data_IF_499183260461
#
_entry.id   IF_499183260461
#
_cell.length_a   1.000
_cell.length_b   1.000
_cell.length_c   1.000
_cell.angle_alpha   90.00
_cell.angle_beta   90.00
_cell.angle_gamma   90.00
#
_symmetry.space_group_name_H-M   'P 1'
#
loop_
_entity.id
_entity.type
_entity.pdbx_description
1 polymer ?
#
# COMPACT_ATOMS: atom_id res chain seq x y z
N UNK A 1 13.14 -65.18 27.84
CA UNK A 1 13.72 -64.41 26.81
C UNK A 1 12.34 -63.38 27.08
N UNK A 2 12.53 -61.83 27.17
CA UNK A 2 11.51 -61.33 27.17
C UNK A 2 11.64 -60.18 26.43
N UNK A 3 10.76 -60.19 25.11
CA UNK A 3 10.65 -59.16 23.75
C UNK A 3 10.16 -57.88 24.50
N UNK A 4 10.78 -57.07 24.96
CA UNK A 4 10.14 -56.09 25.41
C UNK A 4 9.72 -54.25 23.77
N UNK A 5 8.62 -54.68 23.28
CA UNK A 5 8.40 -53.87 22.31
C UNK A 5 8.11 -52.26 22.50
N UNK A 6 9.41 -51.40 22.25
CA UNK A 6 9.20 -49.92 22.28
C UNK A 6 7.87 -49.54 21.68
N UNK A 7 7.03 -48.93 21.85
CA UNK A 7 6.31 -48.30 21.26
C UNK A 7 5.91 -47.18 20.87
N UNK A 8 7.00 -46.48 20.21
CA UNK A 8 7.23 -45.33 19.55
C UNK A 8 6.37 -44.27 19.23
N UNK A 9 5.44 -43.36 20.19
CA UNK A 9 4.24 -42.66 19.87
C UNK A 9 5.07 -41.55 19.17
N UNK A 10 4.92 -41.37 18.13
CA UNK A 10 5.14 -40.00 16.81
C UNK A 10 4.21 -39.23 17.27
N UNK A 11 4.29 -37.89 17.80
CA UNK A 11 3.42 -36.98 18.41
C UNK A 11 3.36 -36.10 17.11
N UNK A 12 2.74 -36.73 15.91
CA UNK A 12 2.64 -35.28 15.27
C UNK A 12 1.84 -33.94 15.85
N UNK A 13 2.93 -32.75 15.95
CA UNK A 13 2.88 -31.73 16.52
C UNK A 13 1.86 -31.16 15.03
N UNK A 14 0.74 -30.78 15.24
CA UNK A 14 0.02 -29.57 14.49
C UNK A 14 0.86 -28.48 14.22
N UNK A 15 1.81 -27.83 13.24
CA UNK A 15 2.41 -26.36 13.80
C UNK A 15 0.65 -25.57 12.78
N UNK A 16 0.21 -24.85 13.92
CA UNK A 16 -0.78 -24.18 13.47
C UNK A 16 0.25 -22.85 13.00
N UNK A 17 -0.75 -22.36 11.67
CA UNK A 17 -0.08 -21.68 10.62
C UNK A 17 0.14 -20.25 11.54
N UNK A 18 0.77 -19.43 11.91
CA UNK A 18 0.38 -18.19 12.38
C UNK A 18 0.02 -17.23 12.15
N UNK A 19 -1.40 -16.85 12.30
CA UNK A 19 -2.05 -15.48 11.89
C UNK A 19 -1.57 -14.11 11.99
N UNK A 20 -1.75 -13.48 10.51
CA UNK A 20 -1.29 -12.76 10.74
C UNK A 20 -1.58 -11.18 11.63
N UNK A 21 -0.89 -10.67 11.94
CA UNK A 21 -0.90 -9.63 13.18
C UNK A 21 -1.52 -7.99 12.40
N UNK A 22 -1.45 -7.84 10.94
CA UNK A 22 -2.17 -6.97 10.13
C UNK A 22 -3.11 -7.70 9.25
N UNK A 23 -3.84 -7.67 8.98
CA UNK A 23 -4.91 -7.74 8.09
C UNK A 23 -4.82 -7.78 6.08
N UNK A 24 -5.30 -8.42 6.10
CA UNK A 24 -5.59 -8.20 4.21
C UNK A 24 -6.93 -7.56 4.10
N UNK A 25 -7.51 -6.61 3.15
CA UNK A 25 -8.63 -6.36 2.03
C UNK A 25 -8.78 -7.16 0.99
N UNK A 26 -9.58 -7.45 0.63
CA UNK A 26 -10.32 -8.14 -0.25
C UNK A 26 -11.40 -7.29 -1.43
N UNK A 27 -12.42 -6.64 -0.68
CA UNK A 27 -13.55 -5.81 -0.88
C UNK A 27 -13.28 -4.13 -0.38
N UNK A 28 -13.88 -3.77 -1.29
CA UNK A 28 -13.96 -2.18 -0.81
C UNK A 28 -14.93 -1.14 0.45
N UNK A 29 -16.13 -2.35 0.98
CA UNK A 29 -16.21 -2.37 2.12
C UNK A 29 -15.43 -2.49 3.39
N UNK A 30 -13.89 -2.38 2.88
CA UNK A 30 -12.86 -2.82 3.71
C UNK A 30 -12.97 -3.64 4.78
N UNK A 31 -13.55 -4.96 4.54
CA UNK A 31 -13.75 -5.85 6.01
C UNK A 31 -12.30 -6.86 5.95
N UNK A 32 -11.82 -6.54 7.07
CA UNK A 32 -10.38 -7.05 7.73
C UNK A 32 -10.31 -9.08 7.58
N UNK A 33 -9.59 -9.22 6.97
CA UNK A 33 -9.22 -10.98 6.97
C UNK A 33 -7.96 -10.84 7.60
N UNK A 34 -8.48 -11.64 8.86
CA UNK A 34 -6.74 -12.09 9.71
C UNK A 34 -6.58 -13.64 9.38
N UNK A 35 -6.00 -13.61 8.47
CA UNK A 35 -5.70 -14.90 7.78
C UNK A 35 -3.81 -15.39 7.82
N UNK A 36 -3.26 -16.04 8.11
CA UNK A 36 -1.87 -16.61 7.28
C UNK A 36 -1.35 -16.16 5.56
N UNK A 37 -0.49 -15.89 5.44
CA UNK A 37 0.31 -15.28 4.55
C UNK A 37 -0.11 -16.53 3.21
N UNK A 38 0.03 -17.45 3.61
CA UNK A 38 -0.20 -19.33 2.73
C UNK A 38 -1.66 -19.24 2.56
N UNK A 39 -2.71 -19.22 3.54
CA UNK A 39 -4.16 -18.92 3.17
C UNK A 39 -4.30 -17.70 1.73
N UNK A 40 -3.54 -16.32 2.53
CA UNK A 40 -4.33 -15.53 2.09
C UNK A 40 -3.58 -15.60 0.22
N UNK A 41 -2.91 -16.26 -0.16
CA UNK A 41 -2.48 -16.86 -1.46
C UNK A 41 -3.57 -16.70 -2.12
N UNK A 42 -4.75 -17.54 -1.48
CA UNK A 42 -5.78 -18.61 -1.68
C UNK A 42 -7.43 -17.94 -1.93
N UNK A 43 -7.20 -16.89 -0.62
CA UNK A 43 -8.36 -16.53 -0.20
C UNK A 43 -8.25 -14.95 -0.37
N UNK A 44 -7.11 -14.34 -0.66
CA UNK A 44 -7.59 -12.72 -1.41
C UNK A 44 -7.07 -12.82 -2.53
N UNK A 45 -8.29 -12.39 -3.47
CA UNK A 45 -7.88 -12.35 -4.89
C UNK A 45 -7.70 -11.07 -5.53
N UNK A 46 -8.24 -9.96 -4.56
CA UNK A 46 -7.91 -8.88 -5.00
C UNK A 46 -6.14 -7.99 -4.91
N UNK A 47 -5.81 -7.46 -5.83
CA UNK A 47 -4.44 -7.16 -6.29
C UNK A 47 -4.65 -5.61 -6.78
N UNK A 48 -4.16 -4.55 -6.84
CA UNK A 48 -3.50 -3.31 -7.39
C UNK A 48 -3.05 -3.96 -8.99
N UNK A 49 -3.73 -3.13 -10.25
CA UNK A 49 -4.14 -3.59 -11.08
C UNK A 49 -2.27 -2.80 -12.13
N UNK A 50 -1.98 -3.13 -12.85
CA UNK A 50 -0.36 -2.62 -13.45
C UNK A 50 -0.91 -1.18 -13.78
N UNK A 51 -0.35 -0.11 -13.51
CA UNK A 51 -0.06 1.10 -14.13
C UNK A 51 1.04 1.88 -14.72
N UNK A 52 0.68 2.62 -15.31
CA UNK A 52 2.00 3.73 -15.81
C UNK A 52 1.88 5.09 -16.08
N UNK A 53 2.46 5.61 -15.42
CA UNK A 53 2.38 7.04 -15.44
C UNK A 53 3.38 7.88 -15.06
N UNK A 54 3.75 9.58 -15.63
CA UNK A 54 4.81 10.05 -14.98
C UNK A 54 5.09 10.09 -13.93
N UNK A 55 6.13 10.58 -13.51
CA UNK A 55 6.37 10.75 -12.28
C UNK A 55 6.56 12.65 -12.03
N UNK A 56 7.74 13.45 -10.95
CA UNK A 56 7.75 14.41 -10.64
C UNK A 56 8.83 14.82 -11.69
N UNK A 57 9.84 14.04 -12.03
CA UNK A 57 11.37 13.84 -13.03
C UNK A 57 10.94 13.49 -14.12
N UNK A 58 9.82 14.22 -15.12
CA UNK A 58 9.41 13.46 -16.06
C UNK A 58 9.81 12.25 -16.79
N UNK A 59 10.10 11.21 -15.63
CA UNK A 59 10.11 9.68 -16.32
C UNK A 59 9.16 8.74 -15.83
N UNK A 60 9.03 8.08 -16.57
CA UNK A 60 7.28 7.01 -16.80
C UNK A 60 8.16 6.19 -16.01
N UNK A 61 7.14 6.15 -14.91
CA UNK A 61 6.91 5.39 -13.65
C UNK A 61 6.21 3.95 -13.85
N UNK A 62 6.83 2.58 -13.66
CA UNK A 62 5.67 1.85 -14.12
C UNK A 62 5.62 0.78 -12.93
N UNK A 63 4.47 0.41 -12.44
CA UNK A 63 3.96 -0.61 -11.17
C UNK A 63 4.76 -1.69 -11.21
N UNK A 64 5.60 -1.90 -12.31
CA UNK A 64 6.51 -2.77 -11.97
C UNK A 64 7.81 -3.10 -11.44
N UNK A 65 8.54 -1.52 -11.51
CA UNK A 65 9.22 -0.99 -10.15
C UNK A 65 8.94 -1.63 -8.66
N UNK A 66 7.71 -1.79 -8.37
CA UNK A 66 7.48 -2.02 -6.99
C UNK A 66 7.20 -3.36 -6.80
N UNK A 67 7.71 -4.02 -7.55
CA UNK A 67 7.29 -5.78 -7.47
C UNK A 67 8.25 -6.01 -6.34
N UNK A 68 7.82 -7.16 -5.37
CA UNK A 68 9.09 -7.21 -4.43
C UNK A 68 9.40 -6.40 -3.36
N UNK A 69 8.69 -5.17 -3.37
CA UNK A 69 8.40 -3.71 -2.53
C UNK A 69 7.26 -3.65 -1.64
N UNK A 70 7.52 -3.59 -0.63
CA UNK A 70 5.60 -2.95 0.15
C UNK A 70 6.28 -1.42 -0.33
N UNK A 71 4.83 -0.85 -0.41
CA UNK A 71 4.78 0.50 -0.76
C UNK A 71 3.34 1.20 0.19
N UNK A 72 3.93 2.36 0.38
CA UNK A 72 2.09 3.32 0.50
C UNK A 72 2.27 4.15 -0.42
N UNK A 73 0.40 3.75 -0.60
CA UNK A 73 0.20 4.38 -1.59
C UNK A 73 -0.48 5.80 -1.00
N UNK A 74 -0.83 7.65 -1.58
CA UNK A 74 -2.10 8.22 -1.54
C UNK A 74 -2.41 9.06 -2.59
N UNK A 75 -3.66 9.74 -2.37
CA UNK A 75 -3.98 10.90 -3.42
C UNK A 75 -3.77 11.92 -3.08
N UNK A 76 -3.40 12.93 -4.11
CA UNK A 76 -3.10 14.17 -3.71
C UNK A 76 -3.89 15.16 -4.70
N UNK A 77 -3.87 16.94 -4.22
CA UNK A 77 -4.04 17.60 -4.99
C UNK A 77 -3.18 18.68 -4.28
N UNK A 78 -2.13 19.08 -5.39
CA UNK A 78 -0.93 20.34 -5.32
C UNK A 78 -1.40 21.66 -4.71
N UNK A 79 -2.82 22.15 -5.24
CA UNK A 79 -3.44 23.25 -4.69
C UNK A 79 -4.82 23.09 -3.44
N UNK A 80 -4.27 22.01 -3.06
CA UNK A 80 -5.46 22.03 -1.91
C UNK A 80 -4.52 22.50 -0.54
N UNK A 81 -5.69 23.63 0.25
CA UNK A 81 -5.10 24.42 1.21
C UNK A 81 -5.92 24.12 2.43
N UNK A 82 -6.22 22.74 2.90
CA UNK A 82 -7.06 21.60 3.31
C UNK A 82 -6.25 20.53 3.89
N UNK A 83 -6.82 19.59 3.52
CA UNK A 83 -6.16 18.33 4.41
C UNK A 83 -4.80 17.66 3.61
N UNK A 84 -4.39 18.24 2.49
CA UNK A 84 -3.51 17.92 1.83
C UNK A 84 -2.06 18.14 2.24
N UNK A 85 -1.95 19.33 2.89
CA UNK A 85 -0.72 19.44 3.63
C UNK A 85 -0.72 18.66 4.88
N UNK A 86 -1.65 18.60 5.85
CA UNK A 86 -1.50 17.49 6.46
C UNK A 86 -1.14 16.22 6.34
N UNK A 87 -1.95 15.34 5.30
CA UNK A 87 -1.22 13.96 4.78
C UNK A 87 -0.02 14.17 3.57
N UNK A 88 0.56 15.43 3.11
CA UNK A 88 1.65 15.35 3.04
C UNK A 88 2.79 15.33 4.24
N UNK A 89 2.77 15.96 5.48
CA UNK A 89 3.31 15.74 6.23
C UNK A 89 3.45 14.45 6.97
N UNK A 90 2.40 13.73 7.03
CA UNK A 90 2.54 12.15 7.39
C UNK A 90 3.07 11.60 6.39
N UNK A 91 2.99 11.42 4.94
CA UNK A 91 3.77 10.54 4.21
C UNK A 91 5.39 11.10 4.19
N UNK A 92 5.44 12.41 4.74
CA UNK A 92 7.18 12.72 5.01
C UNK A 92 7.07 11.89 6.23
N UNK A 93 7.02 11.88 7.35
CA UNK A 93 6.84 10.90 8.29
C UNK A 93 7.10 9.79 8.24
N UNK A 94 6.74 9.09 7.32
CA UNK A 94 6.62 7.64 6.48
C UNK A 94 7.33 7.43 5.92
N UNK A 95 7.94 8.40 4.79
CA UNK A 95 9.61 8.35 4.25
C UNK A 95 10.64 8.38 5.35
N UNK A 96 10.99 9.26 6.29
CA UNK A 96 11.96 9.19 7.21
C UNK A 96 11.81 8.24 7.36
N UNK A 97 11.02 7.87 8.16
CA UNK A 97 11.33 6.11 8.44
C UNK A 97 11.50 5.07 7.57
N UNK A 98 11.85 5.31 7.00
CA UNK A 98 12.61 3.97 5.35
C UNK A 98 13.08 4.73 4.33
N UNK A 99 13.67 5.94 4.68
CA UNK A 99 14.27 6.65 3.60
C UNK A 99 15.30 5.91 3.26
N UNK A 100 15.91 5.38 3.85
CA UNK A 100 17.40 4.14 3.59
C UNK A 100 16.86 2.86 3.11
N UNK A 101 15.63 2.04 3.10
CA UNK A 101 14.87 1.24 2.83
C UNK A 101 14.29 1.07 1.15
N UNK A 102 15.43 0.15 0.61
CA UNK A 102 15.38 0.11 -0.63
C UNK A 102 13.73 -0.72 -1.05
N UNK A 103 13.54 -1.59 -0.11
CA UNK A 103 12.02 -2.46 0.20
C UNK A 103 11.16 -1.85 0.08
N UNK A 104 10.89 -0.31 0.68
CA UNK A 104 9.85 0.37 0.48
C UNK A 104 10.01 1.39 -0.14
N UNK A 105 8.54 1.78 -0.85
CA UNK A 105 8.38 3.04 -1.92
C UNK A 105 7.37 3.75 -0.99
N UNK A 106 7.32 4.79 -1.54
CA UNK A 106 5.70 6.07 -1.39
C UNK A 106 5.75 6.22 -2.78
N UNK A 107 4.08 6.47 -3.35
CA UNK A 107 3.62 6.66 -4.58
C UNK A 107 2.47 7.23 -4.14
N UNK A 108 2.37 8.53 -4.55
CA UNK A 108 0.83 9.56 -4.69
C UNK A 108 0.81 10.00 -6.16
N UNK A 109 -0.79 9.78 -6.26
CA UNK A 109 -1.10 9.57 -7.32
C UNK A 109 -1.86 11.52 -7.25
N UNK A 110 -1.93 12.28 -8.00
CA UNK A 110 -2.46 13.34 -8.40
C UNK A 110 -3.96 13.07 -8.78
N UNK A 111 -5.20 13.56 -7.94
CA UNK A 111 -6.51 13.67 -8.83
C UNK A 111 -6.84 15.06 -9.30
N UNK A 112 -6.16 15.65 -9.82
CA UNK A 112 -6.32 17.17 -10.66
C UNK A 112 -5.30 17.03 -11.98
N UNK A 113 -4.85 15.88 -12.21
CA UNK A 113 -3.75 15.85 -13.37
C UNK A 113 -3.92 17.14 -14.38
N UNK A 114 -5.67 17.64 -14.59
CA UNK A 114 -5.40 19.05 -15.64
C UNK A 114 -4.87 20.06 -14.96
N UNK A 115 -4.41 19.91 -13.58
CA UNK A 115 -3.68 21.60 -12.88
C UNK A 115 -2.26 21.05 -12.53
N UNK A 116 -2.04 19.60 -12.03
CA UNK A 116 -1.06 18.87 -12.04
C UNK A 116 -0.08 18.15 -12.86
N UNK A 117 0.51 19.32 -13.80
CA UNK A 117 1.14 18.70 -14.61
C UNK A 117 2.57 18.20 -13.92
N UNK A 118 3.51 17.46 -14.30
CA UNK A 118 4.90 17.28 -14.29
C UNK A 118 5.73 18.27 -13.72
N UNK A 119 5.65 19.69 -14.25
CA UNK A 119 6.16 20.88 -13.55
C UNK A 119 5.48 21.46 -12.30
N UNK A 120 4.17 20.94 -12.03
CA UNK A 120 3.60 20.96 -10.79
C UNK A 120 3.63 20.27 -9.89
N UNK A 121 3.89 19.27 -9.93
CA UNK A 121 4.48 17.91 -8.62
C UNK A 121 5.89 18.22 -9.02
N UNK A 122 7.16 18.53 -9.63
CA UNK A 122 7.85 18.86 -8.99
C UNK A 122 8.30 19.86 -8.10
N UNK A 123 7.33 21.25 -8.42
CA UNK A 123 7.54 21.89 -7.54
C UNK A 123 6.95 21.64 -6.21
N UNK A 124 6.05 20.64 -6.05
CA UNK A 124 5.08 20.23 -4.68
C UNK A 124 6.27 19.28 -4.44
N UNK A 125 7.05 18.61 -4.70
CA UNK A 125 8.50 17.69 -4.14
C UNK A 125 9.07 18.58 -3.24
N UNK A 126 9.79 20.11 -4.38
CA UNK A 126 10.22 20.78 -3.40
C UNK A 126 10.21 21.64 -2.46
N UNK A 127 8.94 22.03 -2.46
CA UNK A 127 8.18 22.40 -1.15
C UNK A 127 8.13 21.91 -0.31
N UNK A 128 7.73 20.64 0.00
CA UNK A 128 7.88 19.44 0.77
C UNK A 128 9.40 18.73 1.20
N UNK A 129 10.32 18.99 0.38
CA UNK A 129 11.69 18.56 0.67
C UNK A 129 11.54 16.51 -0.03
N UNK A 130 10.56 16.42 -0.65
CA UNK A 130 10.62 15.04 -1.25
C UNK A 130 11.14 14.76 -1.98
N UNK A 131 11.81 13.55 -1.50
CA UNK A 131 13.27 12.54 -2.39
C UNK A 131 12.90 11.59 -3.14
N UNK A 132 12.99 11.79 -4.74
CA UNK A 132 12.42 10.93 -5.88
C UNK A 132 13.39 9.64 -5.43
N UNK A 133 13.96 8.96 -4.83
CA UNK A 133 14.77 8.32 -4.56
C UNK A 133 14.02 7.04 -4.08
N UNK A 134 12.74 7.51 -2.88
CA UNK A 134 11.77 5.91 -2.74
C UNK A 134 10.23 6.88 -2.61
N UNK A 135 9.90 8.15 -3.13
CA UNK A 135 8.77 8.72 -3.26
C UNK A 135 8.68 9.38 -4.50
N UNK A 136 7.80 8.55 -5.48
CA UNK A 136 7.28 9.08 -6.72
C UNK A 136 5.83 9.36 -6.75
N UNK A 137 5.44 11.10 -7.03
CA UNK A 137 4.33 11.79 -7.42
C UNK A 137 3.92 11.62 -8.52
N UNK A 138 2.98 11.09 -9.03
CA UNK A 138 2.55 10.57 -10.63
C UNK A 138 1.11 11.33 -10.95
N UNK A 139 1.69 11.69 -12.45
CA UNK A 139 0.85 11.89 -12.83
C UNK A 139 0.32 11.59 -14.32
N UNK A 140 -0.88 11.84 -14.63
CA UNK A 140 -1.65 10.66 -16.20
C UNK A 140 -3.04 11.29 -16.72
N UNK A 141 -3.51 10.49 -17.48
CA UNK A 141 -4.86 10.75 -18.05
C UNK A 141 -5.60 10.61 -16.04
N UNK A 142 -6.88 11.42 -16.41
CA UNK A 142 -7.72 11.24 -15.40
C UNK A 142 -8.24 10.08 -15.18
N UNK A 143 -8.62 9.33 -16.40
CA UNK A 143 -9.26 8.27 -16.50
C UNK A 143 -8.48 7.10 -16.08
N UNK A 144 -7.33 7.30 -16.47
CA UNK A 144 -6.37 6.06 -15.75
C UNK A 144 -6.22 6.04 -14.24
N UNK A 145 -5.91 7.45 -13.94
CA UNK A 145 -5.88 7.65 -12.32
C UNK A 145 -7.44 7.37 -11.35
N UNK A 146 -8.51 8.18 -11.92
CA UNK A 146 -9.88 7.74 -11.01
C UNK A 146 -9.98 6.18 -11.89
N UNK A 147 -10.03 5.50 -12.32
CA UNK A 147 -10.03 4.11 -12.57
C UNK A 147 -9.22 3.37 -11.33
N UNK A 148 -7.88 3.40 -11.47
CA UNK A 148 -7.06 2.76 -10.55
C UNK A 148 -7.43 3.06 -9.08
N UNK A 149 -7.80 4.28 -9.04
CA UNK A 149 -8.14 5.13 -7.17
C UNK A 149 -9.32 3.96 -7.04
N UNK A 150 -10.37 4.25 -7.70
CA UNK A 150 -11.57 3.35 -7.15
C UNK A 150 -11.72 2.06 -7.01
N UNK A 151 -10.85 1.28 -8.31
CA UNK A 151 -11.02 -0.29 -8.42
C UNK A 151 -9.85 -0.61 -7.94
N UNK A 152 -9.01 -0.37 -7.95
CA UNK A 152 -7.84 -0.80 -7.09
C UNK A 152 -6.98 -0.50 -5.77
N UNK A 153 -7.52 0.92 -5.68
CA UNK A 153 -7.10 1.06 -4.12
C UNK A 153 -8.29 1.66 -3.31
N UNK A 154 -9.69 1.25 -3.77
CA UNK A 154 -10.65 1.76 -3.05
C UNK A 154 -10.74 2.75 -2.42
N UNK A 155 -10.30 3.88 -3.07
CA UNK A 155 -9.88 5.48 -2.52
C UNK A 155 -11.63 6.16 -2.05
N UNK A 156 -12.57 5.59 -2.28
CA UNK A 156 -13.79 6.39 -2.36
C UNK A 156 -14.14 5.83 -1.69
N UNK A 157 -14.77 6.35 -0.37
CA UNK A 157 -15.72 5.86 1.23
C UNK A 157 -16.69 4.93 0.05
N UNK A 158 -17.58 5.72 -0.59
CA UNK A 158 -18.75 5.25 -1.17
C UNK A 158 -18.15 4.01 -2.37
N UNK A 159 -19.52 2.89 -1.42
CA UNK A 159 -19.00 1.97 -2.35
C UNK A 159 -19.98 2.38 -3.90
N UNK A 160 -19.44 2.71 -4.87
CA UNK A 160 -20.29 3.96 -5.78
C UNK A 160 -19.44 3.62 -7.40
N UNK A 161 -19.74 2.23 -7.73
CA UNK A 161 -19.56 1.70 -8.88
C UNK A 161 -20.70 2.52 -10.15
N UNK A 162 -21.51 3.36 -9.46
CA UNK A 162 -21.86 4.50 -10.17
C UNK A 162 -21.60 6.06 -9.98
N UNK A 163 -20.73 6.20 -9.69
CA UNK A 163 -19.96 7.51 -9.37
C UNK A 163 -19.65 7.81 -10.59
N UNK A 164 -20.35 8.91 -11.79
CA UNK A 164 -19.83 9.74 -13.06
C UNK A 164 -18.15 9.87 -12.24
N UNK A 165 -17.85 9.52 -13.48
CA UNK A 165 -16.28 9.74 -14.06
C UNK A 165 -15.87 11.02 -13.74
N UNK A 166 -16.69 11.85 -13.89
CA UNK A 166 -16.89 13.32 -13.43
C UNK A 166 -16.67 13.80 -12.19
N UNK A 167 -16.90 13.34 -10.96
CA UNK A 167 -16.91 13.38 -9.56
C UNK A 167 -15.73 13.65 -9.65
N UNK A 168 -15.28 14.39 -8.29
CA UNK A 168 -14.05 14.93 -8.12
C UNK A 168 -13.48 13.84 -7.01
N UNK A 169 -12.58 13.02 -7.43
CA UNK A 169 -12.20 12.46 -6.36
C UNK A 169 -11.31 12.76 -4.71
N UNK A 170 -12.06 12.41 -4.07
CA UNK A 170 -11.35 13.12 -2.72
C UNK A 170 -11.25 11.99 -1.46
N UNK A 171 -10.30 11.78 -1.10
CA UNK A 171 -10.26 10.65 0.09
C UNK A 171 -8.78 11.35 0.78
N UNK A 172 -8.93 11.14 2.13
CA UNK A 172 -8.05 10.97 3.25
C UNK A 172 -6.76 9.51 3.42
N UNK A 173 -7.48 8.69 2.41
CA UNK A 173 -6.70 7.17 2.47
C UNK A 173 -5.49 7.03 2.46
N UNK A 174 -4.61 6.75 3.47
CA UNK A 174 -3.33 6.36 3.21
C UNK A 174 -3.55 4.85 3.03
N UNK A 175 -2.66 4.27 2.14
CA UNK A 175 -3.35 2.81 1.18
C UNK A 175 -1.90 1.62 1.54
N UNK A 176 -1.34 0.79 2.45
CA UNK A 176 -0.35 0.06 2.51
C UNK A 176 -0.27 -1.08 1.75
N UNK A 177 0.68 -1.39 0.75
CA UNK A 177 0.72 -2.62 -0.36
C UNK A 177 1.39 -3.36 0.14
N UNK A 178 1.67 -4.92 0.04
CA UNK A 178 2.55 -6.02 0.10
C UNK A 178 3.15 -5.68 -1.00
N UNK A 179 4.01 -6.57 -1.17
CA UNK A 179 4.95 -7.07 -2.22
C UNK A 179 4.45 -8.33 -3.21
N UNK A 180 2.99 -8.13 -3.10
CA UNK A 180 2.63 -9.37 -3.89
C UNK A 180 1.22 -8.58 -4.42
N UNK A 181 1.25 -6.95 -3.97
CA UNK A 181 0.51 -6.50 -4.43
C UNK A 181 -1.05 -6.41 -3.86
N UNK A 182 -1.19 -6.90 -2.66
CA UNK A 182 -2.32 -6.87 -2.10
C UNK A 182 -2.38 -5.75 -0.92
N UNK A 183 -3.52 -5.35 -0.75
CA UNK A 183 -3.96 -3.99 0.52
C UNK A 183 -3.75 -5.05 1.68
N UNK A 184 -2.87 -4.41 2.44
CA UNK A 184 -2.47 -4.45 4.14
C UNK A 184 -2.71 -3.80 5.41
N UNK A 185 -3.63 -2.32 4.26
CA UNK A 185 -3.99 -1.14 5.82
C UNK A 185 -4.35 0.08 4.90
N UNK A 186 -5.48 0.44 5.61
CA UNK A 186 -5.89 1.43 4.89
C UNK A 186 -6.44 2.63 6.27
N UNK A 187 -5.29 3.72 6.27
CA UNK A 187 -5.32 4.16 7.50
C UNK A 187 -5.61 5.87 6.77
N UNK A 188 -6.06 6.40 8.11
CA UNK A 188 -6.42 8.42 7.55
C UNK A 188 -5.04 9.25 7.82
N UNK A 189 -4.96 9.39 6.57
CA UNK A 189 -3.29 10.39 6.36
C UNK A 189 -3.42 11.60 7.21
N UNK A 190 -4.41 12.15 7.84
CA UNK A 190 -4.74 13.47 8.32
C UNK A 190 -4.32 13.17 9.89
N UNK A 191 -4.31 11.88 10.30
CA UNK A 191 -4.00 11.93 11.55
C UNK A 191 -3.02 10.60 11.84
N UNK A 192 -2.34 11.78 12.79
CA UNK A 192 -1.01 10.81 13.55
C UNK A 192 -0.65 9.81 14.09
N UNK A 193 -1.66 9.05 14.76
CA UNK A 193 -1.60 8.07 15.33
C UNK A 193 -1.82 6.57 14.22
N UNK A 194 -2.91 7.37 13.40
CA UNK A 194 -2.99 5.85 12.04
C UNK A 194 -1.27 6.30 11.23
N UNK A 195 -1.10 7.48 10.99
CA UNK A 195 0.65 7.29 10.33
C UNK A 195 1.27 6.30 11.50
N UNK A 196 1.38 6.19 12.73
CA UNK A 196 2.48 5.73 13.48
C UNK A 196 2.15 4.31 13.23
N UNK A 197 0.65 3.61 13.36
CA UNK A 197 0.24 2.17 12.57
C UNK A 197 0.59 2.19 11.58
N UNK A 198 0.62 3.00 10.45
CA UNK A 198 1.17 2.70 9.20
C UNK A 198 2.61 2.18 9.21
N UNK A 199 2.79 2.88 10.27
CA UNK A 199 5.04 2.94 10.10
C UNK A 199 5.18 1.45 10.42
N UNK A 200 4.29 1.11 11.46
CA UNK A 200 4.59 -0.43 12.46
C UNK A 200 4.18 -1.50 11.32
N UNK A 201 2.60 -1.31 10.32
CA UNK A 201 2.31 -2.48 9.50
C UNK A 201 3.49 -2.50 8.31
N UNK A 202 3.84 -1.32 8.15
CA UNK A 202 5.09 -1.41 6.78
C UNK A 202 5.98 -1.92 7.73
N UNK A 203 6.59 -2.17 8.87
CA UNK A 203 7.89 -2.82 9.57
C UNK A 203 7.55 -4.10 9.35
N UNK A 204 6.30 -4.44 9.87
CA UNK A 204 5.82 -6.07 10.05
C UNK A 204 5.64 -6.43 8.69
N UNK A 205 5.02 -5.73 8.02
CA UNK A 205 4.99 -6.43 6.43
C UNK A 205 6.51 -6.67 4.88
N UNK A 206 7.19 -5.71 5.87
CA UNK A 206 8.74 -5.81 5.27
C UNK A 206 9.55 -6.97 5.85
N UNK A 207 9.59 -7.41 7.17
CA UNK A 207 10.30 -7.75 7.84
C UNK A 207 9.76 -8.97 7.99
N UNK A 208 8.46 -10.02 7.46
CA UNK A 208 8.18 -11.34 7.45
C UNK A 208 8.51 -11.82 5.83
N UNK A 209 9.81 -12.03 5.71
CA UNK A 209 9.94 -13.04 4.82
C UNK A 209 9.04 -14.42 5.43
N UNK A 210 8.39 -15.68 4.19
CA UNK A 210 7.99 -16.44 5.03
C UNK A 210 9.18 -17.23 5.14
N UNK A 211 9.66 -17.37 6.41
CA UNK A 211 10.49 -18.56 6.97
C UNK A 211 10.63 -19.47 6.29
N UNK A 212 10.74 -19.89 5.18
CA UNK A 212 11.56 -21.05 4.68
C UNK A 212 12.05 -21.99 5.59
N UNK A 213 11.09 -22.81 6.45
CA UNK A 213 11.73 -24.09 6.95
C UNK A 213 12.73 -24.71 5.85
N UNK A 214 14.00 -24.41 6.09
CA UNK A 214 14.85 -25.48 5.27
C UNK A 214 14.75 -26.77 6.43
N UNK A 215 13.89 -27.78 5.65
CA UNK A 215 14.11 -29.39 5.95
C UNK A 215 15.37 -29.76 5.39
#
# INVERSE_FOLDING_TARGET
MKNCWLISLFLLACSETPVSKIPYYNTPDFTPYFISDAEADFTISHRIKPFSFFNQDSSLFESKSLQGKVYVANFIFTRCSNICPDMTTQMKRIEKAFHSNSKVALVSFTVTPWFDDVKSLHKFADKYQISSSNWSLLTGSKESIYTLARQSFFAEESIGYNKDSKEFLHTEHVVLVDQKGRIRGIYNGTIPLDTEQCIEAVSYTHLTLPTICSV
#
